data_IF_591074460514
#
_entry.id   IF_591074460514
#
_cell.length_a   1.000
_cell.length_b   1.000
_cell.length_c   1.000
_cell.angle_alpha   90.00
_cell.angle_beta   90.00
_cell.angle_gamma   90.00
#
_symmetry.space_group_name_H-M   'P 1'
#
loop_
_entity.id
_entity.type
_entity.pdbx_description
1 polymer ?
#
# COMPACT_ATOMS: atom_id res chain seq x y z
N UNK A 1 -0.42 20.80 17.24
CA UNK A 1 -1.05 20.49 15.41
C UNK A 1 -1.98 19.33 15.04
N UNK A 2 -3.14 19.78 15.02
CA UNK A 2 -3.76 18.22 14.31
C UNK A 2 -3.84 17.82 12.98
N UNK A 3 -2.75 16.90 13.29
CA UNK A 3 -2.46 16.55 11.75
C UNK A 3 -3.37 15.19 10.60
N UNK A 4 -4.47 15.33 11.94
CA UNK A 4 -5.34 14.45 11.18
C UNK A 4 -5.68 14.84 10.08
N UNK A 5 -4.80 14.52 8.69
CA UNK A 5 -5.09 14.29 7.29
C UNK A 5 -6.07 13.95 6.52
N UNK A 6 -7.49 14.02 6.92
CA UNK A 6 -8.17 12.79 6.06
C UNK A 6 -8.06 12.85 4.95
N UNK A 7 -7.66 11.85 4.06
CA UNK A 7 -7.41 12.08 2.38
C UNK A 7 -8.36 11.28 2.31
N UNK A 8 -9.67 11.59 1.29
CA UNK A 8 -10.57 11.21 0.76
C UNK A 8 -9.79 10.80 -0.70
N UNK A 9 -9.23 9.86 -0.94
CA UNK A 9 -8.91 9.37 -2.43
C UNK A 9 -10.21 8.76 -3.52
N UNK A 10 -11.07 9.03 -3.99
CA UNK A 10 -12.07 9.16 -4.82
C UNK A 10 -12.02 8.11 -6.56
N UNK A 11 -12.63 7.05 -6.36
CA UNK A 11 -12.60 6.98 -7.93
C UNK A 11 -14.10 7.14 -8.13
N UNK A 12 -15.15 6.82 -9.10
CA UNK A 12 -16.24 7.15 -9.48
C UNK A 12 -17.08 5.95 -9.00
N UNK A 13 -16.51 4.67 -8.34
CA UNK A 13 -17.12 3.79 -7.48
C UNK A 13 -16.67 3.52 -6.19
N UNK A 14 -15.62 3.91 -5.93
CA UNK A 14 -15.14 3.39 -4.55
C UNK A 14 -14.59 5.03 -3.87
N UNK A 15 -14.23 4.55 -2.09
CA UNK A 15 -13.72 5.25 -1.21
C UNK A 15 -13.23 5.17 -0.61
N UNK A 16 -11.55 5.79 -0.88
CA UNK A 16 -10.60 6.00 0.29
C UNK A 16 -10.71 6.54 1.05
N UNK A 17 -10.24 6.01 2.74
CA UNK A 17 -10.13 7.09 3.77
C UNK A 17 -8.41 6.45 4.15
N UNK A 18 -8.02 7.76 4.64
CA UNK A 18 -6.62 7.57 5.17
C UNK A 18 -6.50 8.00 6.62
N UNK A 19 -6.24 7.55 7.25
CA UNK A 19 -5.54 8.33 8.68
C UNK A 19 -4.27 8.10 9.30
N UNK A 20 -3.66 9.16 9.22
CA UNK A 20 -2.16 9.33 10.02
C UNK A 20 -2.29 8.20 11.28
N UNK A 21 -1.39 7.46 11.43
CA UNK A 21 -0.92 7.04 12.70
C UNK A 21 0.39 7.15 13.53
N UNK A 22 0.90 7.46 12.97
CA UNK A 22 2.68 8.02 13.59
C UNK A 22 3.96 8.12 12.19
N UNK A 23 5.19 8.89 12.97
CA UNK A 23 6.31 8.20 12.48
C UNK A 23 6.64 6.83 13.01
N UNK A 24 7.49 5.93 12.26
CA UNK A 24 8.17 5.24 12.70
C UNK A 24 9.43 5.00 13.17
N UNK A 25 9.37 4.93 14.73
CA UNK A 25 10.25 5.30 15.55
C UNK A 25 10.85 6.75 15.58
N UNK A 26 11.57 7.18 16.51
CA UNK A 26 12.20 8.78 16.12
C UNK A 26 12.76 9.56 14.90
N UNK A 27 11.80 10.08 13.96
CA UNK A 27 12.11 10.28 12.68
C UNK A 27 12.01 9.24 11.74
N UNK A 28 11.33 8.25 11.22
CA UNK A 28 11.47 7.26 10.57
C UNK A 28 10.55 7.77 9.58
N UNK A 29 10.19 6.93 8.07
CA UNK A 29 9.08 7.02 7.57
C UNK A 29 7.84 7.53 7.90
N UNK A 30 6.56 8.50 7.91
CA UNK A 30 5.57 8.03 8.50
C UNK A 30 4.44 7.06 7.82
N UNK A 31 3.71 6.75 8.37
CA UNK A 31 2.65 5.76 8.45
C UNK A 31 1.48 5.75 8.95
N UNK A 32 0.14 5.03 8.52
CA UNK A 32 -1.02 5.59 8.17
C UNK A 32 -2.04 4.05 8.64
N UNK A 33 -3.86 4.26 8.54
CA UNK A 33 -4.37 3.20 8.46
C UNK A 33 -5.43 3.76 7.18
N UNK A 34 -5.84 3.08 6.31
CA UNK A 34 -6.22 2.77 4.99
C UNK A 34 -7.28 1.96 5.21
N UNK A 35 -8.56 2.26 4.83
CA UNK A 35 -10.11 1.47 4.68
C UNK A 35 -10.61 1.66 3.45
N UNK A 36 -11.12 0.98 2.70
CA UNK A 36 -11.53 0.72 1.31
C UNK A 36 -13.08 0.67 1.68
N UNK A 37 -14.15 1.83 1.00
CA UNK A 37 -15.40 1.71 1.26
C UNK A 37 -16.17 1.41 2.98
N UNK A 38 -15.13 1.84 3.64
CA UNK A 38 -16.05 1.75 5.51
C UNK A 38 -15.44 0.13 5.36
N UNK A 39 -14.64 -0.73 4.81
CA UNK A 39 -13.96 -1.80 5.32
C UNK A 39 -13.03 -1.55 6.37
N UNK A 40 -12.16 -2.85 6.52
CA UNK A 40 -10.96 -3.25 7.65
C UNK A 40 -10.31 -2.53 6.97
N UNK A 41 -9.30 -1.70 8.49
CA UNK A 41 -8.24 -0.42 8.28
C UNK A 41 -6.95 -1.39 7.79
N UNK A 42 -6.60 -0.97 7.08
CA UNK A 42 -5.07 -1.77 6.55
C UNK A 42 -3.95 -0.63 6.85
N UNK A 43 -2.90 -1.43 7.46
CA UNK A 43 -1.10 -0.48 7.47
C UNK A 43 -1.15 -0.40 6.53
N UNK A 44 -0.82 1.36 6.18
CA UNK A 44 -0.20 1.85 4.72
C UNK A 44 1.07 2.90 5.08
N UNK A 45 1.97 2.76 4.45
CA UNK A 45 2.68 4.01 4.08
C UNK A 45 2.91 4.82 3.88
N UNK A 46 2.18 5.15 2.95
CA UNK A 46 1.06 7.16 2.08
C UNK A 46 -0.09 6.08 1.86
N UNK A 47 -0.48 7.70 1.77
CA UNK A 47 -1.77 7.92 1.47
C UNK A 47 -2.28 7.15 -0.08
N UNK A 48 -1.16 7.59 -0.80
CA UNK A 48 -1.07 7.33 -2.14
C UNK A 48 -2.24 5.87 -2.40
N UNK A 49 -3.31 6.07 -3.85
CA UNK A 49 -3.22 4.86 -4.01
C UNK A 49 -3.68 4.64 -5.73
N UNK A 50 -3.44 3.85 -6.40
CA UNK A 50 -3.57 3.80 -8.07
C UNK A 50 -4.90 2.94 -8.40
N UNK A 51 -5.31 2.81 -9.36
CA UNK A 51 -6.70 2.04 -9.47
C UNK A 51 -6.28 1.21 -11.39
N UNK A 52 -6.63 0.10 -11.34
CA UNK A 52 -6.97 0.09 -13.09
C UNK A 52 -8.17 0.78 -13.39
N UNK A 53 -8.25 1.12 -14.66
CA UNK A 53 -9.10 1.76 -15.62
C UNK A 53 -10.33 1.31 -15.75
N UNK A 54 -10.45 0.13 -15.25
CA UNK A 54 -12.43 -0.71 -15.13
C UNK A 54 -12.36 -0.18 -13.50
N UNK A 55 -11.28 -0.55 -12.75
CA UNK A 55 -11.86 -0.31 -11.49
C UNK A 55 -11.94 -1.54 -10.77
N UNK A 56 -11.45 -2.55 -11.44
CA UNK A 56 -11.71 -4.01 -10.71
C UNK A 56 -10.23 -3.99 -9.60
N UNK A 57 -9.15 -3.63 -9.94
CA UNK A 57 -8.37 -3.58 -8.69
C UNK A 57 -8.05 -1.83 -8.50
N UNK A 58 -6.94 -2.05 -7.24
CA UNK A 58 -6.72 -0.86 -6.87
C UNK A 58 -5.31 -1.37 -5.66
N UNK A 59 -4.38 -0.44 -6.02
CA UNK A 59 -3.05 -0.79 -5.52
C UNK A 59 -2.93 0.46 -4.44
N UNK A 60 -2.22 -0.16 -3.05
CA UNK A 60 -1.41 0.90 -2.23
C UNK A 60 -0.18 0.60 -1.64
N UNK A 61 0.47 1.50 -0.81
CA UNK A 61 1.68 1.10 -0.22
C UNK A 61 1.72 0.53 0.85
N UNK A 62 1.75 -0.47 1.54
CA UNK A 62 0.84 -1.32 2.71
C UNK A 62 2.46 -1.62 3.32
N UNK A 63 2.42 -1.26 4.66
CA UNK A 63 3.40 -1.43 6.09
C UNK A 63 3.40 -3.37 6.31
N UNK A 64 4.14 -3.97 6.33
CA UNK A 64 4.31 -5.14 6.92
C UNK A 64 5.48 -5.26 8.00
N UNK A 65 5.26 -5.97 8.87
CA UNK A 65 6.00 -6.70 9.65
C UNK A 65 6.23 -8.01 9.76
N UNK A 66 6.84 -8.72 9.38
CA UNK A 66 7.11 -10.28 9.02
C UNK A 66 7.40 -10.22 10.33
N UNK A 67 7.01 -11.81 10.69
CA UNK A 67 7.68 -12.82 11.73
C UNK A 67 9.20 -12.99 11.54
N UNK A 68 10.06 -12.32 12.08
CA UNK A 68 11.30 -12.29 12.69
C UNK A 68 11.95 -13.15 14.19
N UNK A 69 12.58 -14.12 13.25
CA UNK A 69 12.74 -15.55 14.47
C UNK A 69 13.61 -14.85 15.94
N UNK A 70 14.25 -13.84 15.46
CA UNK A 70 15.04 -13.22 16.84
C UNK A 70 13.72 -12.11 17.73
N UNK A 71 12.94 -11.69 17.31
CA UNK A 71 12.26 -10.75 17.73
C UNK A 71 12.62 -9.49 18.47
N UNK A 72 13.47 -8.79 17.37
CA UNK A 72 14.39 -7.83 17.77
C UNK A 72 15.59 -7.25 16.79
N UNK A 73 13.79 -6.10 16.08
CA UNK A 73 14.03 -4.97 15.46
C UNK A 73 13.54 -5.10 14.21
N UNK A 74 13.86 -3.67 13.59
CA UNK A 74 13.45 -3.05 11.96
C UNK A 74 13.55 -4.59 10.74
N UNK A 75 14.33 -5.91 11.09
CA UNK A 75 14.98 -6.26 10.29
C UNK A 75 13.38 -7.39 9.52
N UNK A 76 12.03 -7.42 10.50
CA UNK A 76 10.85 -8.03 9.61
C UNK A 76 10.36 -6.85 9.15
N UNK A 77 10.37 -5.46 9.04
CA UNK A 77 9.30 -4.47 8.68
C UNK A 77 9.91 -4.07 7.14
N UNK A 78 9.16 -4.06 6.33
CA UNK A 78 8.98 -3.60 5.03
C UNK A 78 8.02 -3.04 4.26
N UNK A 79 7.71 -1.87 3.32
CA UNK A 79 6.98 -1.50 2.74
C UNK A 79 6.28 -3.06 1.15
N UNK A 80 5.31 -2.65 1.27
CA UNK A 80 5.06 -3.70 0.26
C UNK A 80 3.78 -2.85 -0.80
N UNK A 81 3.71 -3.81 -2.29
CA UNK A 81 2.70 -2.91 -2.91
C UNK A 81 1.36 -3.76 -2.44
N UNK A 82 0.29 -3.21 -1.67
CA UNK A 82 -0.99 -4.20 -1.41
C UNK A 82 -1.94 -3.95 -2.75
N UNK A 83 -2.19 -5.03 -3.53
CA UNK A 83 -3.55 -5.06 -4.75
C UNK A 83 -4.63 -5.68 -3.78
N UNK A 84 -5.66 -4.72 -4.29
CA UNK A 84 -6.72 -5.62 -3.49
C UNK A 84 -7.71 -5.61 -4.88
N UNK A 85 -8.54 -6.65 -4.72
CA UNK A 85 -9.31 -7.03 -5.43
C UNK A 85 -11.09 -6.20 -5.33
N UNK A 86 -11.30 -5.37 -5.93
CA UNK A 86 -12.67 -4.95 -5.55
C UNK A 86 -13.83 -5.26 -5.38
N UNK A 87 -13.66 -6.57 -6.04
CA UNK A 87 -15.46 -7.13 -5.89
C UNK A 87 -15.86 -8.09 -4.41
N UNK A 88 -14.36 -8.27 -3.53
CA UNK A 88 -14.44 -9.06 -2.77
C UNK A 88 -13.88 -8.10 -1.43
N UNK A 89 -12.79 -7.33 -1.62
CA UNK A 89 -11.75 -6.54 -1.20
C UNK A 89 -10.83 -7.66 -0.81
N UNK A 90 -10.50 -9.00 -1.10
CA UNK A 90 -9.33 -9.49 -1.14
C UNK A 90 -8.19 -9.09 -1.19
N UNK A 91 -6.92 -9.16 -0.59
CA UNK A 91 -5.38 -7.96 -0.78
C UNK A 91 -4.46 -9.30 -1.11
N UNK A 92 -3.61 -9.38 -1.87
CA UNK A 92 -2.32 -9.91 -2.59
C UNK A 92 -1.62 -8.50 -2.53
N UNK A 93 -0.04 -9.41 -1.90
CA UNK A 93 1.14 -8.03 -1.66
C UNK A 93 2.50 -8.45 -2.60
N UNK A 94 2.55 -7.73 -3.74
CA UNK A 94 3.41 -7.44 -4.98
C UNK A 94 4.37 -6.55 -4.14
N UNK A 95 5.85 -6.81 -4.91
CA UNK A 95 6.87 -6.21 -4.14
C UNK A 95 7.21 -7.58 -3.43
N UNK A 96 8.25 -8.35 -3.24
CA UNK A 96 9.16 -8.61 -2.50
C UNK A 96 9.61 -7.57 -0.74
N UNK A 97 10.35 -8.30 0.26
CA UNK A 97 10.66 -7.30 1.02
C UNK A 97 11.49 -6.38 0.64
N UNK A 98 11.05 -5.17 0.14
CA UNK A 98 12.42 -3.82 0.00
C UNK A 98 12.64 -3.09 1.03
N UNK A 99 12.32 -3.51 2.56
CA UNK A 99 12.60 -3.09 3.43
C UNK A 99 11.84 -1.58 3.63
N UNK A 100 12.27 -0.62 4.38
CA UNK A 100 11.43 0.82 4.02
C UNK A 100 11.69 2.23 3.10
N UNK A 101 12.15 0.81 1.89
CA UNK A 101 12.41 1.95 0.57
C UNK A 101 11.22 3.07 0.29
N UNK A 102 11.93 4.26 -0.25
CA UNK A 102 10.80 5.24 -0.79
C UNK A 102 9.88 4.85 -1.77
N UNK A 103 8.66 4.48 -1.91
CA UNK A 103 7.54 3.56 -2.54
C UNK A 103 6.67 4.81 -3.43
N UNK A 104 6.39 5.21 -4.16
CA UNK A 104 5.81 5.99 -5.19
C UNK A 104 4.69 5.12 -6.19
N UNK A 105 3.19 4.95 -5.88
CA UNK A 105 2.95 4.98 -7.32
C UNK A 105 2.45 5.50 -7.91
N UNK A 106 2.61 5.02 -9.19
CA UNK A 106 2.47 5.99 -10.66
C UNK A 106 1.41 5.61 -11.88
N UNK A 107 0.99 4.94 -11.46
CA UNK A 107 0.17 4.35 -12.83
C UNK A 107 0.12 3.02 -12.50
N UNK A 108 -1.40 2.50 -13.00
CA UNK A 108 -1.71 1.22 -12.70
C UNK A 108 -2.41 0.44 -13.61
N UNK A 109 -3.04 -0.48 -15.24
CA UNK A 109 -3.74 -1.07 -15.46
C UNK A 109 -4.14 -2.30 -14.94
N UNK A 110 -4.92 -3.29 -16.02
CA UNK A 110 -5.65 -4.25 -15.16
C UNK A 110 -3.96 -5.89 -14.93
N UNK A 111 -2.91 -5.40 -15.58
CA UNK A 111 -1.69 -6.24 -15.87
C UNK A 111 -0.53 -5.68 -15.16
N UNK A 112 -0.29 -4.78 -14.60
CA UNK A 112 0.95 -3.84 -13.92
C UNK A 112 0.66 -2.55 -13.20
N UNK A 113 1.50 -2.67 -12.51
CA UNK A 113 1.70 -1.56 -11.74
C UNK A 113 2.90 -0.94 -12.30
N UNK A 114 2.91 0.32 -12.52
CA UNK A 114 4.46 1.35 -12.29
C UNK A 114 4.32 2.32 -11.51
N UNK A 115 5.72 1.56 -10.43
CA UNK A 115 5.94 2.19 -9.15
C UNK A 115 7.20 3.05 -9.63
N UNK A 116 7.79 3.84 -8.41
CA UNK A 116 9.25 4.37 -8.36
C UNK A 116 9.47 3.91 -7.21
N UNK A 117 10.67 2.89 -6.83
CA UNK A 117 10.99 2.37 -5.83
C UNK A 117 12.40 3.02 -5.57
N UNK A 118 12.59 3.43 -4.43
CA UNK A 118 14.05 4.57 -4.55
C UNK A 118 14.55 5.04 -5.57
N UNK A 119 13.57 6.07 -6.38
CA UNK A 119 14.08 6.78 -7.47
C UNK A 119 14.28 6.07 -8.14
N UNK A 120 13.88 4.90 -8.37
CA UNK A 120 13.85 3.81 -9.81
C UNK A 120 12.53 3.75 -10.61
N UNK A 121 12.34 3.41 -11.49
CA UNK A 121 11.09 3.41 -12.30
C UNK A 121 11.43 1.76 -11.84
N UNK A 122 9.71 0.83 -11.83
CA UNK A 122 9.57 -0.40 -11.61
C UNK A 122 8.63 -1.19 -12.58
N UNK A 123 8.22 -1.66 -13.28
CA UNK A 123 6.81 -1.86 -13.44
C UNK A 123 6.96 -3.54 -13.14
N UNK A 124 5.78 -3.87 -12.22
CA UNK A 124 6.02 -5.16 -11.57
C UNK A 124 4.22 -5.77 -12.06
N UNK A 125 4.91 -6.94 -13.37
CA UNK A 125 3.48 -7.30 -13.51
C UNK A 125 2.75 -8.21 -12.41
N UNK A 126 1.09 -8.24 -12.72
CA UNK A 126 -0.09 -8.91 -11.91
C UNK A 126 0.00 -10.30 -12.48
N UNK A 127 0.44 -10.72 -13.58
CA UNK A 127 0.25 -12.08 -14.13
C UNK A 127 0.04 -13.12 -13.17
N UNK A 128 1.19 -13.08 -12.27
CA UNK A 128 1.39 -14.04 -11.02
C UNK A 128 0.71 -14.11 -10.03
N UNK A 129 -0.52 -13.30 -10.01
CA UNK A 129 -1.09 -13.30 -8.31
C UNK A 129 -1.86 -14.14 -8.20
N UNK A 130 -1.86 -15.23 -7.65
CA UNK A 130 -3.13 -16.13 -7.74
C UNK A 130 -4.09 -15.08 -6.43
N UNK A 131 -5.66 -15.38 -6.87
CA UNK A 131 -6.88 -15.06 -6.24
C UNK A 131 -7.57 -16.43 -5.90
N UNK A 132 -6.98 -17.15 -6.03
CA UNK A 132 -7.67 -18.53 -5.78
C UNK A 132 -7.64 -18.85 -3.64
#
# INVERSE_FOLDING_TARGET
MNRSTHVQIESARHHVFWRWAGELWMGGPEWGWLSINGGAEQSAGSPEVVWAGDESLMAFVSLKVDDVPNRKGVEGMGFRIGLVRMSDGAIRYCLGNVGLADIRLSAMSVDSIEAVVDGKVRTIPLNNISWE
#
